data_IF_197638947534
#
_entry.id   IF_197638947534
#
_cell.length_a   1.000
_cell.length_b   1.000
_cell.length_c   1.000
_cell.angle_alpha   90.00
_cell.angle_beta   90.00
_cell.angle_gamma   90.00
#
_symmetry.space_group_name_H-M   'P 1'
#
loop_
_entity.id
_entity.type
_entity.pdbx_description
1 polymer ?
#
# COMPACT_ATOMS: atom_id res chain seq x y z
N UNK A 1 -24.65 -0.86 -17.69
CA UNK A 1 -23.13 0.26 -17.29
C UNK A 1 -23.96 0.66 -15.92
N UNK A 2 -23.59 -0.02 -14.99
CA UNK A 2 -23.74 0.65 -13.66
C UNK A 2 -22.52 0.60 -12.65
N UNK A 3 -21.68 2.03 -13.01
CA UNK A 3 -20.93 2.53 -12.44
C UNK A 3 -21.48 2.57 -10.99
N UNK A 4 -21.23 1.65 -10.25
CA UNK A 4 -21.67 2.32 -8.98
C UNK A 4 -21.03 3.03 -8.15
N UNK A 5 -21.21 3.72 -7.33
CA UNK A 5 -21.01 5.30 -6.82
C UNK A 5 -20.26 4.62 -5.63
N UNK A 6 -18.72 4.79 -5.71
CA UNK A 6 -18.06 4.14 -4.68
C UNK A 6 -17.89 5.29 -3.70
N UNK A 7 -18.71 4.66 -2.73
CA UNK A 7 -18.63 5.74 -1.68
C UNK A 7 -16.87 5.72 -1.29
N UNK A 8 -16.86 7.05 -1.20
CA UNK A 8 -15.69 7.22 -0.35
C UNK A 8 -15.13 6.71 0.97
N UNK A 9 -14.57 5.83 1.17
CA UNK A 9 -14.23 4.98 1.87
C UNK A 9 -13.42 6.10 3.23
N UNK A 10 -13.25 5.95 4.23
CA UNK A 10 -12.33 6.86 5.57
C UNK A 10 -11.69 6.36 6.33
N UNK A 11 -10.26 6.29 6.33
CA UNK A 11 -9.88 5.88 7.72
C UNK A 11 -9.04 6.71 8.68
N UNK A 12 -9.04 7.48 9.83
CA UNK A 12 -8.26 8.23 10.31
C UNK A 12 -8.39 9.73 9.95
N UNK A 13 -9.49 10.14 8.56
CA UNK A 13 -9.30 11.11 8.45
C UNK A 13 -8.80 11.36 7.03
N UNK A 14 -8.47 9.81 6.39
CA UNK A 14 -7.64 9.73 4.84
C UNK A 14 -8.52 8.87 4.18
N UNK A 15 -8.87 9.26 3.07
CA UNK A 15 -9.65 8.91 2.15
C UNK A 15 -8.96 7.75 1.65
N UNK A 16 -9.46 6.27 1.75
CA UNK A 16 -8.96 5.16 1.55
C UNK A 16 -8.96 4.73 -0.08
N UNK A 17 -8.11 4.20 -0.28
CA UNK A 17 -7.63 3.54 -1.68
C UNK A 17 -7.60 2.48 -1.72
N UNK A 18 -6.90 1.53 -1.38
CA UNK A 18 -7.37 0.13 -0.78
C UNK A 18 -6.94 -0.68 0.42
N UNK A 19 -7.31 -1.46 0.64
CA UNK A 19 -7.24 -2.14 1.87
C UNK A 19 -6.46 -3.21 1.41
N UNK A 20 -5.22 -4.18 2.14
CA UNK A 20 -4.55 -5.14 1.72
C UNK A 20 -4.10 -5.90 3.09
N UNK A 21 -3.66 -6.75 2.68
CA UNK A 21 -3.28 -8.05 3.97
C UNK A 21 -2.73 -7.40 5.18
N UNK A 22 -2.32 -6.30 4.84
CA UNK A 22 -1.02 -5.91 5.94
C UNK A 22 -0.61 -4.35 6.29
N UNK A 23 -1.98 -3.74 5.28
CA UNK A 23 -1.37 -2.50 5.34
C UNK A 23 -2.45 -1.28 4.81
N UNK A 24 -2.84 -0.18 5.12
CA UNK A 24 -4.36 0.79 4.68
C UNK A 24 -2.94 1.59 3.62
N UNK A 25 -3.73 1.73 1.94
CA UNK A 25 -3.25 2.87 1.47
C UNK A 25 -4.06 3.98 0.95
N UNK A 26 -3.81 5.22 1.50
CA UNK A 26 -4.67 6.33 1.58
C UNK A 26 -4.26 7.40 0.42
N UNK A 27 -5.56 8.30 -0.42
CA UNK A 27 -4.54 9.19 -0.87
C UNK A 27 -4.39 10.47 0.12
N UNK A 28 -2.97 11.11 -0.30
CA UNK A 28 -2.44 12.25 0.43
C UNK A 28 -3.61 13.45 0.04
N UNK A 29 -3.75 14.14 1.49
CA UNK A 29 -4.63 15.37 1.34
C UNK A 29 -4.17 16.51 0.44
N UNK A 30 -3.24 16.54 0.60
CA UNK A 30 -1.69 17.53 0.11
C UNK A 30 -1.51 17.75 -1.57
N UNK A 31 -1.83 16.16 -1.86
CA UNK A 31 -0.34 15.81 -3.16
C UNK A 31 -1.79 14.94 -3.52
N UNK A 32 -2.68 15.16 -4.95
CA UNK A 32 -3.60 14.16 -5.20
C UNK A 32 -2.88 13.39 -6.00
N UNK A 33 -1.81 13.42 -6.57
CA UNK A 33 -0.57 12.30 -7.55
C UNK A 33 0.03 11.32 -6.68
N UNK A 34 -0.12 11.54 -4.84
CA UNK A 34 0.36 10.44 -4.46
C UNK A 34 -0.32 9.99 -3.13
N UNK A 35 -0.07 8.93 -2.86
CA UNK A 35 -0.33 8.05 -1.50
C UNK A 35 0.43 7.43 -0.96
N UNK A 36 -0.30 7.92 0.53
CA UNK A 36 0.43 6.93 1.67
C UNK A 36 0.46 5.76 2.40
N UNK A 37 0.96 4.87 2.66
CA UNK A 37 0.82 3.47 3.32
C UNK A 37 1.04 3.13 4.49
N UNK A 38 0.13 3.30 5.01
CA UNK A 38 -0.26 2.80 6.58
C UNK A 38 0.36 1.41 6.89
N UNK A 39 1.00 0.88 7.34
CA UNK A 39 1.09 -0.36 8.38
C UNK A 39 -0.24 -0.02 9.16
N UNK A 40 -1.03 -1.69 9.23
CA UNK A 40 -2.43 -2.02 9.95
C UNK A 40 -1.64 -2.38 11.41
N UNK A 41 -2.37 -1.92 12.34
CA UNK A 41 -2.30 -2.83 13.63
C UNK A 41 -2.03 -3.84 14.23
N UNK A 42 -1.55 -4.48 14.63
CA UNK A 42 -0.74 -6.32 14.71
C UNK A 42 -2.15 -6.92 15.05
N UNK A 43 -3.36 -6.47 15.01
CA UNK A 43 -4.87 -6.97 15.19
C UNK A 43 -5.49 -7.75 13.80
N UNK A 44 -4.83 -6.49 12.99
CA UNK A 44 -5.60 -6.20 11.57
C UNK A 44 -4.91 -6.79 10.29
N UNK A 45 -3.49 -7.32 10.98
CA UNK A 45 -2.44 -8.03 9.73
C UNK A 45 -2.69 -9.32 9.80
N UNK A 46 -2.69 -10.10 8.47
CA UNK A 46 -2.73 -11.43 8.27
C UNK A 46 -1.27 -11.68 8.94
N UNK A 47 -1.97 -13.04 9.54
CA UNK A 47 -1.03 -14.14 10.19
C UNK A 47 0.28 -14.57 9.89
N UNK A 48 1.39 -14.37 9.97
CA UNK A 48 2.93 -14.59 8.98
C UNK A 48 3.62 -15.60 9.90
N UNK A 49 5.02 -16.40 9.55
CA UNK A 49 5.55 -16.98 10.40
C UNK A 49 6.22 -16.60 11.43
N UNK A 50 6.92 -17.57 11.79
CA UNK A 50 7.78 -17.05 13.49
C UNK A 50 8.94 -15.76 13.02
N UNK A 51 9.83 -16.02 11.86
CA UNK A 51 10.41 -15.04 11.43
C UNK A 51 10.47 -13.70 11.18
N UNK A 52 9.04 -13.83 10.46
CA UNK A 52 8.60 -12.34 10.30
C UNK A 52 7.93 -11.80 11.67
N UNK A 53 7.25 -12.64 12.53
CA UNK A 53 6.55 -12.54 13.39
C UNK A 53 7.55 -11.85 14.58
N UNK A 54 8.72 -12.45 14.95
CA UNK A 54 9.85 -11.70 15.52
C UNK A 54 10.40 -10.46 14.88
N UNK A 55 10.56 -10.31 13.87
CA UNK A 55 10.87 -8.76 13.16
C UNK A 55 9.50 -7.79 13.50
N UNK A 56 8.54 -8.00 13.54
CA UNK A 56 7.01 -7.13 13.63
C UNK A 56 7.36 -6.67 15.32
N UNK A 57 7.18 -7.85 16.26
CA UNK A 57 7.93 -7.50 17.05
C UNK A 57 9.24 -6.82 17.48
N UNK A 58 10.11 -7.10 17.03
CA UNK A 58 11.33 -5.73 17.17
C UNK A 58 10.89 -4.51 16.71
N UNK A 59 10.38 -4.41 15.81
CA UNK A 59 9.60 -3.24 14.68
C UNK A 59 9.27 -2.46 16.36
N UNK A 60 8.16 -3.05 17.14
CA UNK A 60 7.89 -2.21 18.24
C UNK A 60 9.35 -1.32 19.06
N UNK A 61 10.20 -1.66 19.26
CA UNK A 61 11.13 -1.21 19.80
C UNK A 61 12.28 -0.14 19.16
N UNK A 62 12.46 -0.64 17.90
CA UNK A 62 13.01 -0.25 17.03
C UNK A 62 12.46 0.16 15.91
N UNK A 63 12.17 1.29 15.28
CA UNK A 63 11.19 1.81 14.64
C UNK A 63 11.85 1.96 12.93
N UNK A 64 13.13 1.58 13.17
CA UNK A 64 13.94 1.27 11.63
C UNK A 64 13.74 -0.12 10.87
N UNK A 65 13.42 -1.28 11.86
CA UNK A 65 12.55 -2.45 11.35
C UNK A 65 11.33 -2.27 10.87
N UNK A 66 10.53 -1.55 11.09
CA UNK A 66 9.00 -1.51 10.56
C UNK A 66 9.25 -1.60 9.12
N UNK A 67 7.65 -2.04 8.87
CA UNK A 67 7.64 -2.57 6.99
C UNK A 67 7.78 -1.50 6.27
N UNK A 68 7.88 -0.39 6.48
CA UNK A 68 7.71 0.81 5.50
C UNK A 68 9.20 1.40 5.40
N UNK A 69 9.99 1.16 6.59
CA UNK A 69 10.99 1.69 6.64
C UNK A 69 11.75 0.66 5.66
N UNK A 70 11.43 -0.83 6.10
CA UNK A 70 12.08 -1.95 5.37
C UNK A 70 11.67 -1.84 3.61
N UNK A 71 10.32 -1.51 3.27
CA UNK A 71 9.84 -0.94 1.95
C UNK A 71 10.80 0.20 0.97
N UNK A 72 10.89 0.89 2.03
CA UNK A 72 11.90 2.43 1.01
C UNK A 72 13.28 1.67 1.24
N UNK A 73 13.84 0.82 2.21
CA UNK A 73 15.12 0.59 2.09
C UNK A 73 15.41 -0.20 0.85
N UNK A 74 14.47 -1.71 0.46
CA UNK A 74 14.62 -2.79 -0.60
C UNK A 74 14.09 -1.49 -1.96
N UNK A 75 13.36 -0.61 -1.73
CA UNK A 75 12.81 0.45 -3.23
C UNK A 75 14.38 0.92 -3.57
N UNK A 76 14.99 1.64 -2.71
CA UNK A 76 16.47 2.29 -2.72
C UNK A 76 17.65 1.42 -3.36
N UNK A 77 17.57 -0.12 -3.07
CA UNK A 77 18.53 -0.64 -2.97
C UNK A 77 18.07 -0.95 -4.43
N UNK A 78 16.77 -1.25 -4.99
CA UNK A 78 16.24 -2.07 -6.65
C UNK A 78 16.55 -0.43 -7.42
N UNK A 79 16.22 0.93 -6.76
CA UNK A 79 16.61 1.92 -7.58
C UNK A 79 18.35 1.99 -8.48
N UNK A 80 19.56 1.73 -7.15
CA UNK A 80 20.53 1.87 -7.55
C UNK A 80 20.87 1.12 -7.86
N UNK A 81 20.22 -0.48 -8.54
CA UNK A 81 20.82 -1.61 -9.27
C UNK A 81 20.13 -1.29 -10.42
N UNK A 82 19.00 -0.80 -11.07
CA UNK A 82 18.02 -0.69 -11.97
C UNK A 82 18.17 0.78 -12.60
N UNK A 83 18.31 1.55 -12.26
CA UNK A 83 18.19 3.04 -12.46
C UNK A 83 16.98 3.56 -13.08
N UNK A 84 17.05 3.79 -14.54
CA UNK A 84 15.79 4.26 -15.03
C UNK A 84 15.45 3.18 -15.63
N UNK A 85 15.68 1.88 -15.72
CA UNK A 85 14.74 0.56 -15.74
C UNK A 85 13.52 0.20 -15.05
N UNK A 86 13.58 0.76 -13.47
CA UNK A 86 12.32 0.86 -12.90
C UNK A 86 11.30 1.76 -13.40
N UNK A 87 11.43 2.85 -13.66
CA UNK A 87 10.75 3.95 -14.46
C UNK A 87 9.35 3.16 -14.80
N UNK A 88 7.97 3.28 -14.59
CA UNK A 88 7.03 3.20 -15.37
C UNK A 88 6.76 1.92 -14.42
N UNK A 89 7.40 1.12 -13.94
CA UNK A 89 7.57 -0.20 -13.50
C UNK A 89 6.62 -0.52 -12.23
N UNK A 90 7.79 0.59 -11.16
CA UNK A 90 7.00 0.49 -9.66
C UNK A 90 6.70 2.08 -9.34
N UNK A 91 5.60 2.28 -9.16
CA UNK A 91 5.32 3.56 -7.93
C UNK A 91 6.93 3.59 -7.38
N UNK A 92 7.13 5.22 -7.56
CA UNK A 92 8.51 5.82 -6.76
C UNK A 92 8.36 5.88 -5.13
N UNK A 93 8.81 5.62 -4.25
CA UNK A 93 8.77 5.71 -3.24
C UNK A 93 9.60 7.02 -2.53
N UNK A 94 8.86 7.56 -1.81
CA UNK A 94 9.84 9.42 -1.75
C UNK A 94 10.55 9.04 -0.28
N UNK A 95 9.71 8.97 0.43
CA UNK A 95 10.27 8.31 1.64
C UNK A 95 9.18 7.72 3.11
N UNK A 96 9.53 8.63 4.22
CA UNK A 96 8.29 7.94 5.46
C UNK A 96 7.95 9.54 5.93
N UNK A 97 7.15 9.69 6.04
CA UNK A 97 6.57 10.74 6.61
C UNK A 97 5.32 10.51 8.31
N UNK A 98 5.76 11.68 9.22
CA UNK A 98 4.90 11.51 10.41
C UNK A 98 3.45 11.77 10.32
N UNK A 99 2.08 11.52 10.07
CA UNK A 99 1.03 11.79 10.61
C UNK A 99 0.20 11.57 11.08
N UNK A 100 -0.75 12.34 11.51
CA UNK A 100 -2.14 12.37 12.73
C UNK A 100 -2.13 10.73 12.80
N UNK A 101 -1.57 10.05 11.99
CA UNK A 101 -2.51 8.75 11.90
C UNK A 101 -1.43 7.57 12.07
N UNK A 102 -0.13 8.31 12.45
CA UNK A 102 1.40 7.64 12.45
C UNK A 102 2.08 7.59 11.28
N UNK A 103 3.28 6.79 11.31
CA UNK A 103 3.84 7.02 9.74
C UNK A 103 3.62 5.97 8.87
N UNK A 104 3.72 6.62 7.62
CA UNK A 104 3.15 6.39 6.09
C UNK A 104 4.54 6.34 5.35
N UNK A 105 4.66 5.09 4.64
CA UNK A 105 5.44 5.44 3.68
C UNK A 105 4.77 6.68 2.45
N UNK A 106 5.50 7.01 1.89
CA UNK A 106 4.99 8.36 0.70
C UNK A 106 5.38 7.91 -0.32
N UNK A 107 4.75 7.67 -1.55
CA UNK A 107 4.61 7.09 -2.86
C UNK A 107 3.75 7.85 -3.64
N UNK A 108 4.27 7.86 -5.08
CA UNK A 108 3.53 7.87 -6.34
C UNK A 108 2.03 7.03 -6.32
N UNK A 109 1.03 7.84 -6.48
CA UNK A 109 -0.61 7.20 -6.61
C UNK A 109 -0.20 6.69 -8.10
N UNK A 110 -0.58 5.34 -8.21
CA UNK A 110 -0.79 5.25 -9.77
C UNK A 110 -2.60 5.58 -9.83
N UNK A 111 -2.86 5.98 -11.39
CA UNK A 111 -3.90 6.32 -11.42
C UNK A 111 -4.67 6.00 -12.51
N UNK A 112 -5.37 5.89 -12.94
CA UNK A 112 -6.43 5.29 -14.56
C UNK A 112 -6.08 6.93 -15.07
N UNK A 113 -6.65 6.62 -16.06
CA UNK A 113 -7.13 7.72 -17.19
C UNK A 113 -8.01 8.71 -16.86
N UNK A 114 -8.97 8.49 -15.79
CA UNK A 114 -9.65 9.29 -15.11
C UNK A 114 -9.39 9.90 -13.95
N UNK A 115 -8.52 9.57 -13.61
CA UNK A 115 -7.99 10.22 -12.37
C UNK A 115 -8.28 9.15 -11.23
N UNK A 116 -8.62 8.06 -11.04
CA UNK A 116 -8.92 7.41 -10.15
C UNK A 116 -8.06 6.82 -9.84
N UNK A 117 -7.27 6.69 -8.44
CA UNK A 117 -6.37 5.47 -8.09
C UNK A 117 -6.75 3.94 -8.87
N UNK A 118 -5.78 3.17 -9.54
CA UNK A 118 -5.92 1.92 -9.87
C UNK A 118 -6.27 0.91 -8.66
N UNK A 119 -6.85 -0.12 -9.08
CA UNK A 119 -7.33 -1.15 -8.36
C UNK A 119 -5.65 -1.90 -7.99
N UNK A 120 -5.90 -2.55 -6.66
CA UNK A 120 -4.54 -2.69 -5.93
C UNK A 120 -4.28 -4.69 -6.49
N UNK A 121 -3.34 -4.82 -6.65
CA UNK A 121 -3.04 -6.66 -6.53
C UNK A 121 -3.74 -7.23 -5.99
N UNK A 122 -4.30 -6.98 -4.08
CA UNK A 122 -4.48 -7.37 -3.22
C UNK A 122 -6.43 -7.77 -4.13
N UNK A 123 -6.84 -7.23 -4.12
CA UNK A 123 -8.22 -6.51 -4.87
C UNK A 123 -8.17 -7.78 -5.78
N UNK A 124 -7.48 -8.10 -7.00
CA UNK A 124 -7.83 -9.08 -7.95
C UNK A 124 -7.15 -10.28 -7.90
N UNK A 125 -5.88 -10.34 -6.89
CA UNK A 125 -5.85 -11.95 -6.55
C UNK A 125 -7.05 -12.13 -5.54
N UNK A 126 -7.67 -11.53 -4.62
CA UNK A 126 -8.30 -12.43 -3.42
C UNK A 126 -9.55 -11.32 -3.61
N UNK A 127 -10.55 -10.50 -3.88
CA UNK A 127 -11.35 -10.27 -3.63
C UNK A 127 -12.41 -10.42 -4.96
N UNK A 128 -11.73 -10.10 -6.37
CA UNK A 128 -12.52 -10.26 -7.99
C UNK A 128 -12.56 -12.07 -8.24
N UNK A 129 -12.00 -12.67 -7.65
CA UNK A 129 -11.86 -14.32 -8.32
C UNK A 129 -12.40 -14.74 -7.80
N UNK A 130 -14.16 -14.18 -8.05
CA UNK A 130 -15.18 -15.48 -8.55
C UNK A 130 -15.02 -15.70 -9.91
N UNK A 131 -14.25 -16.64 -10.14
CA UNK A 131 -14.24 -17.36 -11.62
C UNK A 131 -15.16 -18.62 -11.56
N UNK A 132 -16.11 -18.33 -11.94
CA UNK A 132 -17.04 -19.56 -12.33
C UNK A 132 -16.77 -20.15 -14.22
N UNK A 133 -16.01 -21.27 -13.78
CA UNK A 133 -15.86 -22.34 -15.00
C UNK A 133 -17.12 -22.18 -15.61
N UNK A 134 -17.49 -21.48 -16.61
CA UNK A 134 -18.30 -22.09 -17.84
C UNK A 134 -18.30 -23.76 -17.74
N UNK A 135 -19.37 -24.49 -17.46
CA UNK A 135 -19.79 -25.92 -17.63
C UNK A 135 -19.21 -26.03 -18.90
N UNK A 136 -18.87 -26.83 -19.58
CA UNK A 136 -19.04 -27.39 -21.20
C UNK A 136 -20.12 -28.27 -21.08
#
# INVERSE_FOLDING_TARGET
MDAGTATDEYWNGFRVISRGANRVCARDPDDPARCLKFELPPGDRTRVGRRQRLRRWLALRVPALGENRTELRAYRRLRQRLGAALDGRMAACHGVVDTAAGPALHCDCVLQDDGRPASSLYRHLFIWSAWTPSRC
#
